data_IF_308953533762
#
_entry.id   IF_308953533762
#
_cell.length_a   1.000
_cell.length_b   1.000
_cell.length_c   1.000
_cell.angle_alpha   90.00
_cell.angle_beta   90.00
_cell.angle_gamma   90.00
#
_symmetry.space_group_name_H-M   'P 1'
#
loop_
_entity.id
_entity.type
_entity.pdbx_description
1 polymer ?
#
# COMPACT_ATOMS: atom_id res chain seq x y z
N UNK A 1 20.17 -2.53 -15.50
CA UNK A 1 19.08 -1.91 -15.10
C UNK A 1 19.01 -2.79 -13.63
N UNK A 2 18.72 -1.58 -12.79
CA UNK A 2 17.97 -1.97 -11.48
C UNK A 2 17.03 -2.15 -12.15
N UNK A 3 16.16 -3.75 -11.00
CA UNK A 3 15.06 -4.36 -11.31
C UNK A 3 13.83 -3.68 -10.90
N UNK A 4 13.95 -2.82 -9.51
CA UNK A 4 13.02 -2.22 -8.65
C UNK A 4 13.55 -1.24 -8.72
N UNK A 5 12.41 -0.14 -8.82
CA UNK A 5 12.61 1.18 -8.29
C UNK A 5 11.96 1.76 -7.15
N UNK A 6 13.17 2.09 -6.26
CA UNK A 6 12.85 2.60 -4.84
C UNK A 6 13.10 3.34 -4.36
N UNK A 7 12.78 4.40 -3.32
CA UNK A 7 12.95 5.47 -2.10
C UNK A 7 12.47 5.42 -0.91
N UNK A 8 13.26 5.62 0.19
CA UNK A 8 12.83 5.66 1.31
C UNK A 8 13.06 6.64 2.22
N UNK A 9 13.60 7.92 1.60
CA UNK A 9 13.69 9.23 1.89
C UNK A 9 12.38 9.31 3.02
N UNK A 10 11.08 9.32 2.42
CA UNK A 10 9.89 9.28 3.17
C UNK A 10 9.71 7.55 3.21
N UNK A 11 9.19 7.36 4.74
CA UNK A 11 9.33 5.64 5.28
C UNK A 11 8.14 4.99 5.09
N UNK A 12 7.53 5.88 4.80
CA UNK A 12 6.15 5.27 4.57
C UNK A 12 5.69 4.25 3.37
N UNK A 13 7.15 4.41 2.59
CA UNK A 13 6.68 3.39 1.08
C UNK A 13 7.06 2.34 1.39
N UNK A 14 8.19 2.03 2.65
CA UNK A 14 8.78 0.65 2.90
C UNK A 14 7.27 0.01 3.38
N UNK A 15 6.47 0.46 4.06
CA UNK A 15 5.38 0.03 4.68
C UNK A 15 4.60 -0.91 3.68
N UNK A 16 4.29 -0.32 2.56
CA UNK A 16 3.77 -0.75 1.51
C UNK A 16 3.63 -2.35 1.26
N UNK A 17 5.99 -2.54 1.12
CA UNK A 17 6.33 -3.91 0.91
C UNK A 17 5.78 -4.81 2.14
N UNK A 18 6.00 -4.22 3.16
CA UNK A 18 6.01 -5.13 4.26
C UNK A 18 4.75 -5.28 5.02
N UNK A 19 3.10 -4.55 4.16
CA UNK A 19 1.86 -4.70 4.64
C UNK A 19 1.92 -5.92 3.45
N UNK A 20 2.05 -5.64 2.62
CA UNK A 20 1.97 -7.13 1.42
C UNK A 20 2.66 -8.21 1.80
N UNK A 21 3.68 -8.22 2.64
CA UNK A 21 4.33 -9.48 3.21
C UNK A 21 4.18 -9.87 3.91
N UNK A 22 3.30 -8.87 5.35
CA UNK A 22 2.15 -9.34 6.55
C UNK A 22 1.27 -10.22 5.97
N UNK A 23 0.90 -9.86 4.96
CA UNK A 23 -0.74 -10.50 4.36
C UNK A 23 -0.66 -11.97 3.70
N UNK A 24 1.18 -11.77 2.93
CA UNK A 24 1.22 -13.44 2.64
C UNK A 24 1.80 -14.18 3.93
N UNK A 25 2.29 -13.63 4.75
CA UNK A 25 2.55 -14.51 5.87
C UNK A 25 2.10 -14.96 7.33
N UNK A 26 0.82 -14.28 7.16
CA UNK A 26 0.28 -14.17 8.58
C UNK A 26 -1.44 -13.77 8.27
N UNK A 27 -1.69 -14.85 8.52
CA UNK A 27 -3.37 -15.14 9.03
C UNK A 27 -4.00 -13.82 9.04
N UNK A 28 -5.51 -13.38 8.40
CA UNK A 28 -6.33 -12.26 8.70
C UNK A 28 -6.66 -12.18 9.74
N UNK A 29 -7.06 -13.11 10.70
CA UNK A 29 -7.51 -13.19 12.04
C UNK A 29 -6.02 -12.93 13.07
N UNK A 30 -5.34 -12.96 12.68
CA UNK A 30 -3.80 -12.47 13.50
C UNK A 30 -3.46 -11.64 13.62
N UNK A 31 -3.84 -10.99 11.75
CA UNK A 31 -3.63 -9.30 11.55
C UNK A 31 -4.71 -8.47 12.22
N UNK A 32 -5.62 -8.78 12.33
CA UNK A 32 -7.41 -7.88 12.75
C UNK A 32 -6.87 -7.81 14.38
N UNK A 33 -6.21 -9.33 14.53
CA UNK A 33 -6.21 -8.77 16.64
C UNK A 33 -4.67 -8.05 16.88
N UNK A 34 -3.55 -8.30 16.10
CA UNK A 34 -2.26 -7.75 16.23
C UNK A 34 -2.41 -6.00 15.85
N UNK A 35 -3.79 -5.71 14.70
CA UNK A 35 -3.22 -4.28 14.61
C UNK A 35 -3.90 -3.31 15.10
N UNK A 36 -4.80 -3.80 16.27
CA UNK A 36 -5.71 -3.08 17.05
C UNK A 36 -4.57 -2.52 18.48
N UNK A 37 -4.84 -1.10 18.21
CA UNK A 37 -4.07 -0.56 19.01
C UNK A 37 -4.31 -0.92 20.21
N UNK A 38 -4.97 -1.59 21.35
CA UNK A 38 -5.37 -1.71 22.63
C UNK A 38 -4.79 -3.42 23.30
N UNK A 39 -4.49 -3.77 22.20
CA UNK A 39 -4.28 -5.58 22.40
C UNK A 39 -3.36 -6.10 21.61
N UNK A 40 -2.71 -5.38 20.51
CA UNK A 40 -1.79 -6.07 19.12
C UNK A 40 -0.56 -6.39 19.87
N UNK A 41 -0.29 -7.38 19.75
CA UNK A 41 1.68 -8.30 20.61
C UNK A 41 2.48 -8.27 18.93
N UNK A 42 1.37 -8.33 17.78
CA UNK A 42 3.11 -8.91 16.94
C UNK A 42 3.83 -9.89 17.14
N UNK A 43 3.10 -11.52 17.80
CA UNK A 43 4.27 -12.70 18.33
C UNK A 43 4.51 -13.59 16.87
N UNK A 44 3.53 -13.27 15.86
CA UNK A 44 3.56 -14.24 14.74
C UNK A 44 4.98 -13.89 14.23
N UNK A 45 5.21 -15.33 13.81
CA UNK A 45 7.23 -15.63 13.20
C UNK A 45 6.80 -14.94 11.86
N UNK A 46 5.43 -14.94 11.29
CA UNK A 46 5.41 -14.42 9.63
C UNK A 46 5.51 -13.12 9.73
N UNK A 47 5.90 -12.19 10.90
CA UNK A 47 6.47 -10.59 10.72
C UNK A 47 7.96 -10.85 10.88
N UNK A 48 8.49 -11.22 11.37
CA UNK A 48 9.68 -11.32 10.93
C UNK A 48 9.93 -11.98 9.50
N UNK A 49 9.45 -13.09 9.28
CA UNK A 49 9.76 -13.42 7.36
C UNK A 49 8.82 -12.22 6.68
N UNK A 50 8.46 -11.74 6.70
CA UNK A 50 7.31 -10.44 6.18
C UNK A 50 8.93 -9.54 6.13
N UNK A 51 9.03 -9.03 7.52
CA UNK A 51 10.23 -7.88 7.14
C UNK A 51 11.69 -8.57 6.48
N UNK A 52 12.27 -9.67 6.82
CA UNK A 52 13.25 -10.42 6.03
C UNK A 52 13.07 -10.36 5.01
N UNK A 53 11.80 -10.58 4.49
CA UNK A 53 11.37 -11.26 2.76
C UNK A 53 11.89 -9.56 2.23
N UNK A 54 11.20 -8.35 2.46
CA UNK A 54 11.36 -7.11 1.98
C UNK A 54 13.44 -6.92 2.00
N UNK A 55 13.87 -7.48 3.32
CA UNK A 55 15.19 -6.80 3.33
C UNK A 55 15.85 -7.72 2.30
N UNK A 56 15.41 -8.60 1.98
CA UNK A 56 16.19 -10.03 0.81
C UNK A 56 16.23 -9.04 -0.21
N UNK A 57 15.51 -8.33 -0.62
CA UNK A 57 15.49 -7.49 -1.97
C UNK A 57 16.26 -7.08 -1.88
N UNK A 58 16.65 -5.88 -0.89
CA UNK A 58 17.68 -4.95 -0.64
C UNK A 58 19.02 -5.47 -0.91
N UNK A 59 19.33 -6.76 0.57
CA UNK A 59 20.49 -7.09 0.36
C UNK A 59 21.23 -7.73 -1.17
N UNK A 60 19.52 -8.22 -1.82
CA UNK A 60 20.16 -9.34 -2.98
C UNK A 60 20.53 -7.77 -4.39
N UNK A 61 19.86 -6.54 -4.16
CA UNK A 61 20.49 -5.56 -5.14
C UNK A 61 19.47 -5.37 -5.98
N UNK A 62 18.16 -5.49 -5.57
CA UNK A 62 16.85 -5.62 -6.35
C UNK A 62 16.69 -3.97 -6.42
N UNK A 63 16.64 -3.43 -5.36
CA UNK A 63 16.21 -1.64 -5.01
C UNK A 63 17.32 -1.12 -5.24
N UNK A 64 18.38 -1.46 -5.85
CA UNK A 64 19.66 -0.58 -5.91
C UNK A 64 20.18 0.09 -5.10
N UNK A 65 20.94 1.05 -4.85
CA UNK A 65 21.74 1.35 -3.68
C UNK A 65 21.29 3.06 -3.28
N UNK A 66 21.65 2.70 -2.09
CA UNK A 66 21.35 4.25 -1.00
C UNK A 66 19.97 4.74 -1.40
N UNK A 67 18.91 3.47 -1.18
CA UNK A 67 18.10 3.75 -1.28
C UNK A 67 17.13 4.63 -0.14
N UNK A 68 17.48 4.84 1.09
CA UNK A 68 17.36 5.79 2.20
C UNK A 68 17.67 7.08 1.72
N UNK A 69 17.92 7.76 0.77
CA UNK A 69 18.82 9.01 0.29
C UNK A 69 17.47 8.89 -0.88
N UNK A 70 17.02 8.07 -1.65
CA UNK A 70 16.13 8.80 -2.84
C UNK A 70 14.47 8.76 -2.69
N UNK A 71 14.12 9.81 -2.91
CA UNK A 71 12.72 10.20 -2.85
C UNK A 71 11.85 9.05 -4.00
N UNK A 72 10.26 8.94 -2.96
CA UNK A 72 9.74 8.26 -3.84
C UNK A 72 9.18 8.65 -5.38
N UNK A 73 8.99 10.26 -5.45
CA UNK A 73 8.49 10.95 -6.70
C UNK A 73 9.66 10.86 -7.59
N UNK A 74 10.91 11.15 -6.77
CA UNK A 74 11.79 10.78 -7.76
C UNK A 74 11.97 9.46 -8.60
N UNK A 75 12.23 8.16 -8.07
CA UNK A 75 12.11 7.15 -8.10
C UNK A 75 11.22 6.82 -9.56
N UNK A 76 9.62 7.12 -8.96
CA UNK A 76 8.77 7.25 -9.97
C UNK A 76 9.23 7.94 -11.23
N UNK A 77 9.56 8.93 -11.81
CA UNK A 77 9.65 9.78 -12.67
C UNK A 77 10.86 8.85 -13.17
N UNK A 78 12.16 8.43 -13.03
CA UNK A 78 13.21 7.90 -13.49
C UNK A 78 12.69 6.51 -13.70
N UNK A 79 12.01 5.65 -13.19
CA UNK A 79 10.98 4.45 -13.50
C UNK A 79 10.46 5.34 -15.12
N UNK A 80 9.68 5.96 -15.11
CA UNK A 80 8.95 6.12 -16.30
C UNK A 80 10.01 6.96 -17.37
N UNK A 81 11.19 7.25 -17.39
CA UNK A 81 11.97 7.87 -17.81
C UNK A 81 13.09 6.07 -18.78
N UNK A 82 12.67 5.30 -18.05
CA UNK A 82 13.25 3.92 -18.67
C UNK A 82 14.53 3.31 -17.69
N UNK A 83 14.64 3.77 -16.22
CA UNK A 83 16.20 3.31 -15.63
C UNK A 83 15.84 2.19 -14.97
N UNK A 84 14.37 2.09 -14.55
CA UNK A 84 14.49 0.83 -13.67
C UNK A 84 13.33 -0.24 -14.31
N UNK A 85 13.23 -1.73 -13.82
CA UNK A 85 12.29 -2.93 -14.73
C UNK A 85 11.00 -2.41 -14.42
N UNK A 86 10.58 -2.00 -13.36
CA UNK A 86 9.58 -2.22 -12.33
C UNK A 86 9.15 -1.40 -11.01
N UNK A 87 8.35 -0.78 -10.51
CA UNK A 87 7.79 -0.55 -9.75
C UNK A 87 6.56 -1.02 -8.92
N UNK A 88 6.48 -0.66 -7.50
CA UNK A 88 5.16 -1.13 -6.89
C UNK A 88 4.24 0.21 -7.32
N UNK A 89 3.28 0.68 -7.27
CA UNK A 89 2.69 1.85 -6.94
C UNK A 89 0.84 1.20 -6.94
N UNK A 90 0.67 2.37 -6.66
CA UNK A 90 -1.46 2.74 -6.11
C UNK A 90 -1.61 2.58 -7.93
N UNK A 91 -2.94 1.98 -7.97
CA UNK A 91 -3.47 1.93 -9.19
C UNK A 91 -3.92 3.42 -9.59
N UNK A 92 -4.23 4.26 -8.39
CA UNK A 92 -4.25 6.42 -8.73
C UNK A 92 -3.21 6.74 -9.47
N UNK A 93 -2.01 5.74 -9.59
CA UNK A 93 -0.68 6.19 -10.75
C UNK A 93 -0.92 6.11 -11.62
N UNK A 94 -1.71 5.71 -12.45
CA UNK A 94 -1.94 5.15 -13.94
C UNK A 94 -2.04 6.01 -14.37
N UNK A 95 -2.97 7.08 -14.45
CA UNK A 95 -2.57 7.91 -15.34
C UNK A 95 -1.34 8.90 -15.55
N UNK A 96 -0.59 9.27 -14.33
CA UNK A 96 0.83 9.62 -14.68
C UNK A 96 1.63 8.94 -15.61
N UNK A 97 1.86 7.57 -15.12
CA UNK A 97 2.70 6.70 -16.37
C UNK A 97 1.93 7.25 -17.64
N UNK A 98 0.93 6.35 -17.62
CA UNK A 98 -0.34 6.86 -19.24
C UNK A 98 0.62 8.44 -20.18
N UNK A 99 0.88 9.46 -19.36
CA UNK A 99 0.93 10.48 -19.63
C UNK A 99 2.28 10.94 -19.50
N UNK A 100 3.30 10.29 -18.79
CA UNK A 100 4.92 9.97 -19.48
C UNK A 100 5.15 9.24 -20.63
N UNK A 101 4.51 7.94 -20.48
CA UNK A 101 5.01 6.70 -21.10
C UNK A 101 4.10 6.42 -22.47
N UNK A 102 3.07 6.94 -22.28
CA UNK A 102 1.66 6.58 -23.36
C UNK A 102 1.08 5.34 -23.08
N UNK A 103 -0.08 5.00 -23.59
CA UNK A 103 -0.79 3.34 -23.36
C UNK A 103 -0.45 2.93 -23.77
N UNK A 104 0.81 2.42 -24.25
CA UNK A 104 1.87 0.77 -24.75
C UNK A 104 2.91 1.30 -23.93
N UNK A 105 3.35 2.38 -23.53
CA UNK A 105 4.58 2.35 -22.32
C UNK A 105 4.70 1.56 -21.81
N UNK A 106 3.98 1.30 -20.39
CA UNK A 106 4.19 0.56 -19.25
C UNK A 106 2.87 -0.98 -19.32
N UNK A 107 3.06 -1.27 -18.53
CA UNK A 107 1.84 -2.18 -18.27
C UNK A 107 2.28 -2.87 -16.71
N UNK A 108 1.02 -4.07 -16.43
CA UNK A 108 0.28 -4.18 -14.96
C UNK A 108 0.69 -5.33 -14.88
N UNK A 109 1.23 -5.94 -13.37
CA UNK A 109 0.88 -7.28 -13.24
C UNK A 109 0.41 -7.77 -11.76
N UNK A 110 -0.04 -8.94 -11.50
CA UNK A 110 -0.53 -9.30 -9.92
C UNK A 110 0.87 -8.99 -9.68
N UNK A 111 0.67 -8.61 -8.02
CA UNK A 111 1.67 -8.54 -7.09
C UNK A 111 2.12 -10.31 -6.66
N UNK A 112 3.70 -10.32 -7.16
CA UNK A 112 3.88 -11.76 -7.25
C UNK A 112 4.03 -12.62 -5.53
N UNK A 113 3.27 -13.68 -5.38
CA UNK A 113 3.44 -14.32 -4.34
C UNK A 113 4.53 -14.52 -4.31
N UNK A 114 4.94 -14.83 -2.79
CA UNK A 114 6.56 -15.53 -2.36
C UNK A 114 6.03 -16.87 -2.45
N UNK A 115 6.75 -17.70 -2.83
CA UNK A 115 6.27 -19.65 -2.95
C UNK A 115 6.35 -20.33 -1.91
N UNK A 116 6.64 -19.49 -0.77
CA UNK A 116 6.69 -20.34 0.36
C UNK A 116 5.44 -19.50 1.93
N UNK A 117 4.48 -18.85 0.78
CA UNK A 117 3.68 -17.91 1.65
C UNK A 117 2.99 -19.04 2.66
N UNK A 118 2.10 -18.54 3.73
CA UNK A 118 1.50 -18.97 4.95
C UNK A 118 0.24 -18.38 5.34
N UNK A 119 0.05 -17.25 4.86
CA UNK A 119 -1.39 -16.62 4.85
C UNK A 119 -2.16 -16.95 4.57
N UNK A 120 -3.62 -17.32 5.48
CA UNK A 120 -4.73 -17.69 4.41
C UNK A 120 -5.20 -17.29 3.64
N UNK A 121 -5.19 -16.10 3.65
CA UNK A 121 -5.86 -15.10 2.31
C UNK A 121 -4.57 -14.79 1.12
N UNK A 122 -3.16 -14.79 1.27
CA UNK A 122 -1.80 -14.63 0.36
C UNK A 122 -2.00 -14.78 -1.10
N UNK A 123 -3.01 -15.54 -1.47
CA UNK A 123 -3.35 -16.15 -3.17
C UNK A 123 -4.53 -14.78 -3.66
N UNK A 124 -4.50 -14.28 -2.62
CA UNK A 124 -6.56 -13.65 -3.34
C UNK A 124 -6.39 -12.13 -2.13
N UNK A 125 -5.48 -11.68 -1.55
CA UNK A 125 -5.35 -10.45 -0.92
C UNK A 125 -3.94 -9.41 -1.90
N UNK A 126 -4.01 -8.14 -1.94
CA UNK A 126 -3.25 -7.12 -2.61
C UNK A 126 -2.91 -5.77 -1.52
N UNK A 127 -2.24 -5.03 -1.06
CA UNK A 127 -2.01 -4.45 -0.46
C UNK A 127 -2.26 -3.22 -1.19
N UNK A 128 -3.33 -2.03 -0.20
CA UNK A 128 -4.41 -0.92 -0.94
C UNK A 128 -4.38 -0.35 0.05
N UNK A 129 -5.49 0.80 -0.45
CA UNK A 129 -6.25 1.32 0.28
C UNK A 129 -7.15 1.95 -0.20
N UNK A 130 -8.11 2.46 0.59
CA UNK A 130 -9.42 3.76 -0.24
C UNK A 130 -9.42 5.12 0.24
N UNK A 131 -9.53 5.98 -0.61
CA UNK A 131 -9.81 7.39 -0.15
C UNK A 131 -11.19 7.60 0.29
N UNK A 132 -11.40 8.51 1.49
CA UNK A 132 -12.74 8.29 1.91
C UNK A 132 -13.16 10.03 2.26
N UNK A 133 -14.73 9.76 1.74
CA UNK A 133 -15.03 11.16 2.30
C UNK A 133 -15.64 11.10 3.90
N UNK A 134 -15.37 11.88 5.02
CA UNK A 134 -15.90 11.98 6.29
C UNK A 134 -16.77 13.13 6.49
N UNK A 135 -17.97 12.86 7.27
CA UNK A 135 -18.25 13.72 8.00
C UNK A 135 -17.96 14.26 9.00
N UNK A 136 -17.25 15.38 9.70
CA UNK A 136 -17.03 15.52 11.15
C UNK A 136 -18.41 15.72 12.05
N UNK A 137 -17.97 15.06 13.34
CA UNK A 137 -19.26 15.11 14.29
C UNK A 137 -19.50 16.20 14.44
N UNK A 138 -18.96 17.03 14.36
CA UNK A 138 -19.12 19.05 15.15
C UNK A 138 -19.91 19.74 13.74
N UNK A 139 -20.17 19.07 12.67
CA UNK A 139 -20.63 19.00 11.60
C UNK A 139 -22.02 20.24 11.78
N UNK A 140 -22.57 22.24 11.15
CA UNK A 140 -23.45 22.45 11.64
C UNK A 140 -24.65 22.19 10.79
N UNK A 141 -24.18 21.45 9.51
CA UNK A 141 -25.01 20.52 8.66
C UNK A 141 -25.14 19.35 7.95
N UNK A 142 -25.06 18.51 8.77
CA UNK A 142 -24.51 17.09 8.66
C UNK A 142 -25.50 16.45 7.77
N UNK A 143 -26.75 16.86 7.66
CA UNK A 143 -27.84 16.35 6.70
C UNK A 143 -27.34 16.96 4.71
N UNK A 144 -27.45 18.20 5.11
CA UNK A 144 -26.68 18.60 3.82
C UNK A 144 -25.11 18.36 3.05
N UNK A 145 -24.49 17.91 4.16
CA UNK A 145 -23.11 17.55 4.16
C UNK A 145 -23.21 15.63 3.23
N UNK A 146 -24.18 15.43 3.62
CA UNK A 146 -23.77 13.59 3.34
C UNK A 146 -25.22 14.00 2.15
N UNK A 147 -25.78 14.71 1.69
CA UNK A 147 -26.42 14.80 0.65
C UNK A 147 -25.46 15.31 -0.35
N UNK A 148 -24.65 16.33 -0.36
CA UNK A 148 -23.69 16.17 -1.10
C UNK A 148 -22.81 15.23 -0.92
N UNK A 149 -21.77 14.96 -0.34
CA UNK A 149 -21.58 13.34 -0.30
C UNK A 149 -22.00 12.17 -1.41
N UNK A 150 -23.84 12.19 -1.32
CA UNK A 150 -24.32 11.59 -2.31
C UNK A 150 -24.27 11.53 -3.68
N UNK A 151 -24.23 13.33 -3.54
CA UNK A 151 -24.11 13.69 -4.81
C UNK A 151 -22.41 13.50 -5.41
N UNK A 152 -21.49 13.62 -4.96
CA UNK A 152 -20.21 13.63 -5.17
C UNK A 152 -19.61 11.75 -5.81
N UNK A 153 -20.29 11.02 -4.93
CA UNK A 153 -20.62 9.68 -4.85
C UNK A 153 -21.39 9.23 -6.26
N UNK A 154 -22.20 9.75 -6.47
CA UNK A 154 -23.06 9.16 -7.44
C UNK A 154 -22.83 8.50 -8.89
N UNK A 155 -23.54 7.40 -9.80
CA UNK A 155 -22.41 6.78 -10.49
C UNK A 155 -22.52 7.85 -11.86
N UNK A 156 -22.81 8.94 -12.22
CA UNK A 156 -22.70 9.73 -13.41
C UNK A 156 -21.82 10.52 -12.65
N UNK A 157 -21.28 11.15 -11.63
CA UNK A 157 -20.23 11.78 -10.87
C UNK A 157 -18.99 10.83 -10.87
N UNK A 158 -19.12 9.97 -10.40
CA UNK A 158 -18.09 8.72 -10.88
C UNK A 158 -17.78 8.82 -12.05
N UNK A 159 -18.38 8.46 -12.93
CA UNK A 159 -17.66 8.34 -14.29
C UNK A 159 -17.44 9.66 -14.87
N UNK A 160 -17.87 10.76 -14.58
CA UNK A 160 -17.56 11.69 -14.93
C UNK A 160 -16.23 12.33 -14.44
N UNK A 161 -15.58 11.86 -12.98
CA UNK A 161 -14.78 12.17 -11.89
C UNK A 161 -13.33 11.18 -13.07
N UNK A 162 -13.42 9.70 -13.55
CA UNK A 162 -12.82 9.04 -13.97
C UNK A 162 -12.39 9.91 -15.60
N UNK A 163 -13.38 10.44 -15.64
CA UNK A 163 -12.81 10.63 -17.25
C UNK A 163 -12.35 11.86 -17.72
N UNK A 164 -11.93 13.11 -16.59
CA UNK A 164 -12.42 14.32 -16.38
C UNK A 164 -10.38 13.94 -15.56
N UNK A 165 -10.38 13.51 -14.86
CA UNK A 165 -9.03 13.01 -14.50
C UNK A 165 -8.03 12.36 -14.18
N UNK A 166 -8.84 11.08 -15.30
CA UNK A 166 -8.01 9.84 -14.72
C UNK A 166 -7.92 8.95 -13.64
N UNK A 167 -7.98 9.60 -12.68
CA UNK A 167 -8.37 8.35 -11.01
C UNK A 167 -9.49 7.83 -11.37
N UNK A 168 -9.01 7.09 -10.41
CA UNK A 168 -10.19 5.90 -10.07
C UNK A 168 -10.98 6.30 -9.18
N UNK A 169 -12.35 5.65 -8.83
CA UNK A 169 -13.33 5.47 -8.22
C UNK A 169 -13.83 4.35 -7.58
N UNK A 170 -14.42 4.24 -6.34
CA UNK A 170 -14.90 3.37 -5.47
C UNK A 170 -15.82 2.26 -6.02
N UNK A 171 -16.65 3.22 -7.13
CA UNK A 171 -17.73 2.69 -7.29
C UNK A 171 -18.18 1.61 -8.51
N UNK A 172 -18.60 0.28 -8.26
CA UNK A 172 -18.84 -0.78 -8.66
C UNK A 172 -19.38 0.01 -10.44
N UNK A 173 -19.00 -0.87 -11.32
CA UNK A 173 -19.14 0.22 -13.12
C UNK A 173 -18.62 1.14 -12.57
N UNK A 174 -17.92 2.26 -12.11
CA UNK A 174 -18.00 3.58 -12.26
C UNK A 174 -16.30 3.76 -13.00
N UNK A 175 -15.54 3.16 -13.43
CA UNK A 175 -14.26 2.45 -14.17
C UNK A 175 -14.94 1.85 -15.36
N UNK A 176 -15.18 2.03 -16.80
CA UNK A 176 -15.32 1.21 -18.19
C UNK A 176 -13.77 2.18 -18.94
N UNK A 177 -14.09 1.07 -20.10
CA UNK A 177 -14.07 1.50 -21.67
C UNK A 177 -13.86 2.80 -22.14
N UNK A 178 -14.99 3.65 -21.65
CA UNK A 178 -15.35 4.33 -22.79
C UNK A 178 -15.60 5.79 -21.64
N UNK A 179 -14.82 5.70 -20.39
CA UNK A 179 -14.50 6.79 -19.77
C UNK A 179 -13.23 6.84 -19.07
N UNK A 180 -12.17 5.94 -19.35
CA UNK A 180 -10.75 5.57 -18.26
C UNK A 180 -10.00 4.81 -19.28
N UNK A 181 -8.89 5.38 -19.58
CA UNK A 181 -7.29 4.57 -20.54
C UNK A 181 -7.57 3.28 -20.17
N UNK A 182 -7.25 2.38 -21.50
CA UNK A 182 -7.69 0.82 -21.70
C UNK A 182 -6.69 -0.08 -20.41
N UNK A 183 -5.34 0.77 -20.13
CA UNK A 183 -4.72 0.03 -19.06
C UNK A 183 -5.10 0.18 -17.87
N UNK A 184 -6.12 1.35 -16.98
CA UNK A 184 -6.62 1.84 -16.23
C UNK A 184 -8.04 0.95 -16.00
N UNK A 185 -8.77 0.64 -17.13
CA UNK A 185 -9.61 -0.26 -17.50
C UNK A 185 -9.80 -2.00 -17.03
N UNK A 186 -8.74 -2.20 -17.42
CA UNK A 186 -8.33 -3.87 -17.37
C UNK A 186 -7.62 -3.91 -16.19
N UNK A 187 -6.63 -2.93 -15.39
CA UNK A 187 -6.19 -3.02 -13.90
C UNK A 187 -7.62 -3.04 -13.29
N UNK A 188 -8.40 -2.54 -13.48
CA UNK A 188 -9.70 -2.90 -12.70
C UNK A 188 -10.80 -3.65 -12.63
N UNK A 189 -10.35 -4.60 -13.89
CA UNK A 189 -11.08 -5.74 -14.19
C UNK A 189 -10.21 -5.99 -13.35
N UNK A 190 -8.89 -6.52 -13.14
CA UNK A 190 -8.46 -7.57 -12.79
C UNK A 190 -8.03 -7.70 -11.39
N UNK A 191 -8.51 -6.30 -10.34
CA UNK A 191 -8.40 -6.12 -9.32
C UNK A 191 -9.83 -6.67 -8.86
N UNK A 192 -10.60 -7.64 -9.51
CA UNK A 192 -12.50 -8.14 -9.13
C UNK A 192 -11.62 -9.49 -8.50
N UNK A 193 -10.41 -9.99 -9.37
CA UNK A 193 -9.89 -11.13 -8.68
C UNK A 193 -9.32 -11.35 -6.94
N UNK A 194 -9.02 -10.12 -6.78
CA UNK A 194 -8.75 -9.80 -5.35
C UNK A 194 -9.78 -10.17 -4.29
N UNK A 195 -9.85 -10.96 -3.69
CA UNK A 195 -11.44 -11.10 -2.50
C UNK A 195 -11.20 -10.67 -0.95
N UNK A 196 -9.88 -9.97 -0.65
CA UNK A 196 -9.41 -9.36 0.48
C UNK A 196 -8.18 -7.90 0.01
N UNK A 197 -8.43 -7.14 0.55
CA UNK A 197 -7.59 -5.57 0.94
C UNK A 197 -6.73 -5.89 2.09
N UNK A 198 -5.52 -5.99 2.57
CA UNK A 198 -4.64 -5.31 3.09
C UNK A 198 -4.70 -3.72 3.24
N UNK A 199 -5.28 -3.13 3.90
CA UNK A 199 -5.14 -1.55 4.35
C UNK A 199 -3.51 -1.72 4.38
N UNK A 200 -3.11 -0.32 4.04
CA UNK A 200 -1.57 0.66 3.76
C UNK A 200 -1.47 0.31 5.37
N UNK A 201 -0.15 -0.19 5.59
CA UNK A 201 0.08 -1.07 6.73
C UNK A 201 0.59 0.72 7.78
N UNK A 202 1.10 1.43 7.44
CA UNK A 202 1.17 3.15 7.82
C UNK A 202 -0.35 3.53 8.05
N UNK A 203 -1.45 3.20 7.63
CA UNK A 203 -2.34 3.53 7.81
C UNK A 203 -3.73 2.77 8.87
N UNK A 204 -3.46 1.24 9.12
CA UNK A 204 -4.27 0.48 9.80
C UNK A 204 -3.38 0.05 11.23
N UNK A 205 -2.52 0.51 11.51
CA UNK A 205 -2.12 0.52 12.84
C UNK A 205 -2.31 1.69 13.38
N UNK A 206 -1.78 1.64 15.16
CA UNK A 206 -1.65 2.40 16.45
C UNK A 206 -0.56 3.44 15.42
N UNK A 207 -0.55 4.78 15.36
CA UNK A 207 0.51 6.22 14.90
C UNK A 207 1.68 5.70 15.35
N UNK A 208 1.74 5.29 17.09
CA UNK A 208 3.29 5.13 17.52
C UNK A 208 4.18 3.40 16.47
N UNK A 209 3.25 2.72 17.20
CA UNK A 209 3.12 1.19 16.02
C UNK A 209 4.07 1.35 14.69
N UNK A 210 3.24 2.75 13.72
CA UNK A 210 3.68 2.56 12.38
C UNK A 210 5.21 3.65 12.55
N UNK A 211 4.97 4.76 12.99
CA UNK A 211 6.00 5.73 13.43
C UNK A 211 7.16 4.18 13.70
N UNK A 212 7.53 3.32 14.32
CA UNK A 212 8.15 3.11 14.80
C UNK A 212 8.58 1.78 13.74
N UNK A 213 7.85 1.49 13.28
CA UNK A 213 7.94 0.27 12.03
C UNK A 213 8.90 1.14 11.47
N UNK A 214 8.39 2.62 10.54
CA UNK A 214 9.13 3.24 9.40
C UNK A 214 10.51 3.63 9.91
N UNK A 215 10.83 3.61 10.97
CA UNK A 215 11.88 4.44 11.23
C UNK A 215 13.02 3.14 11.57
N UNK A 216 12.13 1.69 12.04
CA UNK A 216 13.13 0.64 11.94
C UNK A 216 13.09 -0.33 10.71
N UNK A 217 12.27 0.08 9.74
CA UNK A 217 12.71 -0.43 8.54
C UNK A 217 13.82 0.50 7.55
N UNK A 218 13.59 1.96 7.81
CA UNK A 218 14.83 2.28 7.27
C UNK A 218 16.18 2.25 7.82
N UNK A 219 16.40 1.66 9.06
CA UNK A 219 17.07 1.16 9.65
C UNK A 219 17.54 -0.48 9.48
N UNK A 220 16.76 -1.25 9.34
CA UNK A 220 16.86 -2.69 8.69
C UNK A 220 17.69 -2.01 6.77
N UNK A 221 17.39 -1.34 6.03
CA UNK A 221 17.46 -0.87 4.80
C UNK A 221 19.02 -0.58 4.63
N UNK A 222 20.13 -0.33 6.20
CA UNK A 222 21.08 -0.06 6.12
C UNK A 222 21.69 -1.23 7.51
N UNK A 223 21.16 -2.44 7.74
CA UNK A 223 22.05 -3.68 8.34
C UNK A 223 21.17 -3.84 9.78
N UNK A 224 19.77 -3.60 10.30
CA UNK A 224 19.18 -3.78 11.42
C UNK A 224 18.60 -5.26 10.59
N UNK A 225 18.67 -5.99 11.73
CA UNK A 225 18.19 -7.64 11.41
C UNK A 225 16.35 -7.29 11.75
N UNK A 226 15.80 -8.52 10.80
CA UNK A 226 14.26 -8.15 11.02
C UNK A 226 13.72 -8.75 12.43
N UNK A 227 14.34 -9.05 13.06
CA UNK A 227 14.19 -9.90 14.22
C UNK A 227 14.12 -8.72 15.37
N UNK A 228 14.55 -7.76 15.39
CA UNK A 228 15.34 -6.69 15.99
C UNK A 228 14.24 -5.21 15.25
N UNK A 229 13.87 -5.42 14.41
CA UNK A 229 12.93 -4.51 13.82
C UNK A 229 11.41 -4.74 14.51
N UNK A 230 10.92 -6.05 14.46
CA UNK A 230 9.75 -6.89 14.88
C UNK A 230 9.66 -7.00 16.01
N UNK A 231 10.89 -6.49 17.56
CA UNK A 231 11.36 -6.66 18.66
C UNK A 231 10.63 -4.91 18.66
N UNK A 232 11.11 -4.07 18.09
CA UNK A 232 11.01 -2.65 18.11
C UNK A 232 9.28 -2.49 18.00
N UNK A 233 8.76 -3.14 17.05
CA UNK A 233 7.06 -3.09 17.16
C UNK A 233 6.20 -3.76 17.93
N UNK A 234 6.96 -4.82 18.43
CA UNK A 234 6.51 -5.41 19.85
C UNK A 234 6.42 -4.47 20.71
N UNK A 235 7.21 -3.78 21.07
CA UNK A 235 7.40 -2.74 22.17
C UNK A 235 6.86 -1.71 22.00
N UNK A 236 6.35 -1.24 20.44
CA UNK A 236 5.63 -0.01 20.18
C UNK A 236 4.22 -0.66 20.61
N UNK A 237 3.65 -1.45 20.31
CA UNK A 237 2.74 -2.18 20.43
C UNK A 237 2.32 -1.83 22.03
N UNK A 238 2.93 -2.69 22.60
CA UNK A 238 3.00 -2.62 24.30
C UNK A 238 2.72 -1.47 24.65
N UNK A 239 3.48 -0.60 24.24
CA UNK A 239 3.28 0.81 25.01
C UNK A 239 2.21 1.53 24.31
N UNK A 240 1.49 1.20 23.38
CA UNK A 240 0.19 1.82 22.50
C UNK A 240 -0.97 0.72 23.42
N UNK A 241 -1.17 -0.22 23.66
CA UNK A 241 -1.70 -0.69 24.26
C UNK A 241 -1.91 -0.50 25.95
N UNK A 242 -0.85 -0.31 26.83
CA UNK A 242 -0.94 0.15 28.07
C UNK A 242 -1.09 1.69 28.24
N UNK A 243 -1.65 2.55 27.14
CA UNK A 243 -1.71 3.97 26.90
C UNK A 243 -3.22 3.99 26.48
N UNK A 244 -3.85 2.85 26.13
CA UNK A 244 -5.53 3.02 25.93
C UNK A 244 -6.34 2.22 26.75
N UNK A 245 -5.47 2.13 27.82
CA UNK A 245 -6.05 0.94 29.47
C UNK A 245 -6.58 2.83 30.12
#
# INVERSE_FOLDING_TARGET
ITPIAFGNSDKWYTMWYVGQFNASYVDAGTRTDDYNPSSGEFTDPGYVKSVQTFLDLNDNGYLGTNVNSKDYYQVREEFAAGMYGMILDATSQFSFYTDAMGDDGYGYFKIPIPTDAAGDEASTIVTGGSENYAVSADCKHPDEAVEFLKFMTSKEQALKQTKETGLPNALIGGITAENSDPVIAAAYETAEDYTAIAEWLDQCVDGNVANTYMASLQEGLDGKSAQDIVKDVQKAAKDAADSSK
#
